data_IF_230573974034
#
_entry.id   IF_230573974034
#
_cell.length_a   1.000
_cell.length_b   1.000
_cell.length_c   1.000
_cell.angle_alpha   90.00
_cell.angle_beta   90.00
_cell.angle_gamma   90.00
#
_symmetry.space_group_name_H-M   'P 1'
#
loop_
_entity.id
_entity.type
_entity.pdbx_description
1 polymer ?
#
# COMPACT_ATOMS: atom_id res chain seq x y z
N UNK A 1 3.18 14.01 -14.93
CA UNK A 1 4.77 13.48 -14.85
C UNK A 1 4.89 12.18 -14.18
N UNK A 2 6.10 11.47 -14.98
CA UNK A 2 5.70 10.23 -14.53
C UNK A 2 7.69 10.37 -14.77
N UNK A 3 8.47 9.23 -13.83
CA UNK A 3 9.68 9.66 -13.60
C UNK A 3 10.68 9.23 -12.08
N UNK A 4 12.02 9.53 -11.62
CA UNK A 4 11.98 9.72 -10.62
C UNK A 4 11.94 10.47 -9.48
N UNK A 5 11.49 10.44 -8.25
CA UNK A 5 11.13 11.50 -7.12
C UNK A 5 12.05 12.97 -7.56
N UNK A 6 13.15 13.23 -8.20
CA UNK A 6 13.51 14.18 -8.87
C UNK A 6 13.05 14.78 -9.81
N UNK A 7 12.63 14.40 -10.70
CA UNK A 7 11.89 14.84 -11.77
C UNK A 7 10.51 15.68 -11.60
N UNK A 8 10.00 14.32 -10.70
CA UNK A 8 8.31 14.75 -10.33
C UNK A 8 8.40 15.98 -9.92
N UNK A 9 9.17 16.21 -8.98
CA UNK A 9 9.65 17.54 -8.09
C UNK A 9 10.06 18.81 -8.67
N UNK A 10 10.74 18.59 -9.78
CA UNK A 10 11.00 20.20 -10.79
C UNK A 10 9.74 20.32 -11.43
N UNK A 11 8.99 19.10 -11.87
CA UNK A 11 8.06 19.54 -12.66
C UNK A 11 6.93 20.06 -11.91
N UNK A 12 6.29 19.72 -10.76
CA UNK A 12 5.69 20.35 -9.93
C UNK A 12 6.36 21.86 -9.49
N UNK A 13 7.51 21.72 -9.16
CA UNK A 13 7.88 23.08 -8.65
C UNK A 13 7.63 24.26 -9.74
N UNK A 14 7.98 24.03 -10.95
CA UNK A 14 8.31 24.62 -12.37
C UNK A 14 6.99 24.84 -13.02
N UNK A 15 6.26 24.00 -12.35
CA UNK A 15 5.04 24.32 -13.67
C UNK A 15 3.93 25.28 -13.44
N UNK A 16 3.70 25.54 -14.76
CA UNK A 16 2.63 26.90 -14.46
C UNK A 16 1.28 26.67 -14.68
N UNK A 17 1.05 25.33 -14.80
CA UNK A 17 -0.43 24.47 -14.59
C UNK A 17 -0.10 23.46 -13.51
N UNK A 18 -1.35 23.21 -12.87
CA UNK A 18 -1.38 22.07 -11.71
C UNK A 18 -1.19 21.14 -12.25
N UNK A 19 -0.18 19.87 -11.85
CA UNK A 19 0.48 18.40 -12.26
C UNK A 19 -0.43 17.99 -11.42
N UNK A 20 -0.76 16.91 -11.87
CA UNK A 20 -1.12 15.32 -11.18
C UNK A 20 0.35 14.46 -11.14
N UNK A 21 0.36 14.23 -10.58
CA UNK A 21 1.72 13.26 -10.33
C UNK A 21 1.18 11.83 -9.90
N UNK A 22 2.16 11.20 -10.49
CA UNK A 22 2.45 9.76 -9.47
C UNK A 22 3.72 9.88 -8.24
N UNK A 23 3.65 9.43 -7.46
CA UNK A 23 4.15 9.15 -6.15
C UNK A 23 4.47 8.30 -5.94
N UNK A 24 5.83 8.49 -5.19
CA UNK A 24 6.66 6.33 -4.40
C UNK A 24 5.60 6.02 -3.98
N UNK A 25 5.77 4.70 -3.87
CA UNK A 25 4.51 3.99 -2.68
C UNK A 25 5.08 2.89 -1.14
N UNK A 26 5.02 3.74 -0.42
CA UNK A 26 5.54 3.15 0.77
C UNK A 26 3.81 2.27 1.51
N UNK A 27 3.65 1.52 1.28
CA UNK A 27 2.77 0.45 0.78
C UNK A 27 2.52 0.01 2.27
N UNK A 28 1.25 -0.23 2.97
CA UNK A 28 1.44 -0.28 4.16
C UNK A 28 -0.14 -2.59 4.26
N UNK A 29 0.80 -3.29 5.07
CA UNK A 29 -0.52 -4.43 5.84
C UNK A 29 -0.30 -4.43 7.06
N UNK A 30 -1.50 -4.15 7.33
CA UNK A 30 -2.30 -4.51 8.51
C UNK A 30 -2.51 -5.69 8.86
N UNK A 31 -2.17 -6.84 9.97
CA UNK A 31 -2.86 -7.79 10.64
C UNK A 31 -3.03 -7.89 11.59
N UNK A 32 -4.69 -7.59 12.00
CA UNK A 32 -5.03 -7.19 12.79
C UNK A 32 -5.23 -8.43 14.04
N UNK A 33 -5.67 -8.46 15.44
CA UNK A 33 -6.38 -9.38 16.51
C UNK A 33 -6.93 -10.05 15.81
N UNK A 34 -8.18 -10.27 14.77
CA UNK A 34 -9.19 -11.09 14.39
C UNK A 34 -8.44 -11.57 13.11
N UNK A 35 -7.68 -11.44 12.65
CA UNK A 35 -7.21 -11.68 10.96
C UNK A 35 -7.25 -13.05 11.09
N UNK A 36 -7.60 -14.02 9.59
CA UNK A 36 -7.18 -14.86 9.18
C UNK A 36 -5.94 -14.91 8.83
N UNK A 37 -5.09 -15.54 9.83
CA UNK A 37 -3.64 -15.77 9.54
C UNK A 37 -3.13 -16.31 8.07
N UNK A 38 -3.54 -17.41 7.70
CA UNK A 38 -2.95 -18.31 6.53
C UNK A 38 -3.69 -17.29 5.59
N UNK A 39 -4.55 -16.40 5.54
CA UNK A 39 -5.09 -15.56 3.89
C UNK A 39 -4.24 -14.47 4.33
N UNK A 40 -3.63 -13.79 5.54
CA UNK A 40 -2.57 -12.60 5.71
C UNK A 40 -1.24 -13.01 5.03
N UNK A 41 -0.98 -14.09 5.53
CA UNK A 41 0.40 -14.79 4.74
C UNK A 41 0.36 -14.69 2.81
N UNK A 42 -0.60 -15.19 2.54
CA UNK A 42 -0.96 -15.59 1.23
C UNK A 42 -0.61 -14.03 0.86
N UNK A 43 -1.69 -12.37 1.03
CA UNK A 43 -1.47 -11.41 1.01
C UNK A 43 -0.39 -10.67 0.53
N UNK A 44 0.48 -11.07 2.23
CA UNK A 44 1.64 -10.40 2.28
C UNK A 44 2.54 -10.98 1.37
N UNK A 45 2.50 -12.35 0.93
CA UNK A 45 3.51 -12.85 -0.01
C UNK A 45 3.24 -12.33 -1.05
N UNK A 46 1.64 -12.10 -1.95
CA UNK A 46 1.83 -11.51 -3.17
C UNK A 46 1.84 -10.37 -3.16
N UNK A 47 1.68 -9.51 -2.27
CA UNK A 47 1.80 -7.85 -2.05
C UNK A 47 3.42 -7.46 -2.26
N UNK A 48 4.20 -8.32 -1.68
CA UNK A 48 5.53 -8.36 -1.63
C UNK A 48 6.33 -8.48 -2.95
N UNK A 49 6.17 -9.84 -3.02
CA UNK A 49 6.67 -10.71 -3.82
C UNK A 49 6.67 -11.42 -5.44
N UNK A 50 5.40 -10.83 -5.73
CA UNK A 50 4.77 -10.84 -7.03
C UNK A 50 5.49 -9.42 -7.78
N UNK A 51 5.49 -8.57 -7.34
CA UNK A 51 6.70 -7.65 -8.30
C UNK A 51 6.91 -6.87 -7.40
N UNK A 52 8.45 -6.60 -6.89
CA UNK A 52 8.79 -5.99 -5.78
C UNK A 52 9.10 -4.52 -6.13
N UNK A 53 9.41 -3.94 -7.06
CA UNK A 53 10.20 -2.42 -7.66
C UNK A 53 9.00 -1.95 -8.49
N UNK A 54 7.26 -2.14 -7.80
CA UNK A 54 6.41 -1.61 -8.06
C UNK A 54 6.48 -0.76 -6.67
N UNK A 55 5.37 0.56 -7.55
CA UNK A 55 4.51 1.65 -6.37
C UNK A 55 4.05 1.04 -5.28
N UNK A 56 2.94 -0.28 -5.34
CA UNK A 56 1.80 -0.44 -4.40
C UNK A 56 2.20 -1.97 -4.07
N UNK A 57 3.58 -2.49 -4.28
CA UNK A 57 4.44 -3.11 -3.67
C UNK A 57 3.95 -3.09 -2.00
N UNK A 58 4.05 -3.97 -1.33
CA UNK A 58 4.17 -3.71 0.11
C UNK A 58 5.62 -3.43 0.76
N UNK A 59 5.82 -2.24 1.50
CA UNK A 59 7.05 -1.96 2.21
C UNK A 59 6.95 -2.23 3.98
N UNK A 60 5.85 -1.85 4.07
CA UNK A 60 5.81 -2.33 5.46
C UNK A 60 4.44 -3.50 5.68
N UNK A 61 4.77 -4.35 7.02
CA UNK A 61 3.98 -5.13 7.70
C UNK A 61 3.86 -4.31 8.81
N UNK A 62 2.68 -4.35 9.61
CA UNK A 62 2.15 -3.80 10.93
C UNK A 62 1.13 -5.19 11.85
N UNK A 63 1.41 -5.36 12.85
CA UNK A 63 1.17 -6.56 13.06
C UNK A 63 0.80 -6.28 14.06
N UNK A 64 -0.48 -6.86 14.76
CA UNK A 64 -1.09 -6.88 16.11
C UNK A 64 -0.45 -7.58 16.90
N UNK A 65 -0.05 -7.36 18.51
CA UNK A 65 0.76 -8.01 19.46
C UNK A 65 0.16 -9.37 19.74
N UNK A 66 -0.79 -9.59 19.50
CA UNK A 66 -1.77 -10.55 19.67
C UNK A 66 -1.87 -11.43 19.08
N UNK A 67 -1.47 -11.57 17.84
CA UNK A 67 -1.03 -12.60 17.13
C UNK A 67 0.38 -12.33 16.20
N UNK A 68 0.80 -11.53 17.05
CA UNK A 68 2.45 -11.75 16.38
C UNK A 68 3.31 -12.86 16.87
N UNK A 69 3.18 -13.68 17.98
CA UNK A 69 3.64 -14.97 18.29
C UNK A 69 3.91 -15.73 17.25
N UNK A 70 2.46 -16.20 16.78
CA UNK A 70 1.68 -17.06 15.95
C UNK A 70 2.44 -16.26 14.33
N UNK A 71 1.76 -15.68 14.11
CA UNK A 71 2.28 -14.75 12.56
C UNK A 71 3.28 -14.81 12.18
N UNK A 72 4.14 -14.02 13.18
CA UNK A 72 5.57 -13.48 12.46
C UNK A 72 6.65 -15.19 11.73
N UNK A 73 6.27 -16.46 13.02
CA UNK A 73 6.63 -17.22 12.49
C UNK A 73 6.20 -17.76 11.15
N UNK A 74 4.81 -17.70 10.61
CA UNK A 74 4.43 -17.97 9.19
C UNK A 74 5.07 -17.12 8.26
N UNK A 75 4.93 -16.17 8.70
CA UNK A 75 5.25 -14.97 7.74
C UNK A 75 6.85 -15.33 7.17
N UNK A 76 7.70 -15.27 8.16
CA UNK A 76 9.36 -15.43 7.80
C UNK A 76 9.21 -17.03 7.01
N UNK A 77 8.59 -18.27 7.85
CA UNK A 77 8.54 -18.87 7.19
C UNK A 77 7.97 -19.11 5.01
N UNK A 78 7.05 -18.52 5.18
CA UNK A 78 6.54 -17.90 3.59
C UNK A 78 7.58 -17.12 2.88
N UNK A 79 7.83 -16.08 3.37
CA UNK A 79 8.65 -14.77 2.68
C UNK A 79 10.60 -15.49 2.88
N UNK A 80 11.20 -16.03 3.64
CA UNK A 80 12.62 -16.50 3.92
C UNK A 80 12.49 -17.51 3.59
N UNK A 81 11.86 -18.82 4.15
CA UNK A 81 12.64 -20.05 4.54
C UNK A 81 11.96 -20.60 2.94
N UNK A 82 10.71 -21.02 2.67
CA UNK A 82 9.83 -21.37 1.58
C UNK A 82 10.50 -21.10 -0.17
N UNK A 83 10.86 -19.65 0.14
CA UNK A 83 11.47 -18.97 -0.93
C UNK A 83 12.91 -19.50 -1.46
N UNK A 84 13.31 -19.70 0.13
CA UNK A 84 15.16 -20.13 0.08
C UNK A 84 15.01 -21.49 -0.66
N UNK A 85 14.37 -22.33 -0.59
CA UNK A 85 14.28 -23.29 -0.69
C UNK A 85 13.74 -23.77 -2.30
N UNK A 86 12.94 -23.05 -2.52
CA UNK A 86 12.84 -22.85 -4.02
C UNK A 86 13.23 -21.99 -4.80
N UNK A 87 14.45 -22.03 -4.55
CA UNK A 87 15.87 -20.91 -5.08
C UNK A 87 15.55 -20.16 -5.96
N UNK A 88 14.00 -19.26 -5.10
CA UNK A 88 14.02 -18.00 -5.09
C UNK A 88 14.57 -16.75 -4.28
N UNK A 89 14.47 -15.71 -4.52
CA UNK A 89 15.18 -14.74 -3.67
C UNK A 89 14.25 -14.75 -2.37
N UNK A 90 14.85 -14.09 -1.15
CA UNK A 90 14.16 -14.57 -0.10
C UNK A 90 14.08 -13.16 0.30
N UNK A 91 13.17 -12.77 1.15
CA UNK A 91 12.90 -11.25 1.33
C UNK A 91 13.55 -11.16 2.83
N UNK A 92 14.29 -9.90 2.76
CA UNK A 92 15.05 -9.31 4.03
C UNK A 92 13.93 -8.94 4.78
N UNK A 93 13.86 -9.50 6.15
CA UNK A 93 12.82 -8.82 6.91
C UNK A 93 13.36 -7.50 7.81
N UNK A 94 13.03 -6.56 8.01
CA UNK A 94 13.55 -5.36 8.75
C UNK A 94 12.85 -5.45 9.86
N UNK A 95 13.11 -5.57 11.36
CA UNK A 95 12.33 -5.98 12.43
C UNK A 95 12.89 -4.60 13.08
N UNK A 96 11.34 -4.77 13.77
CA UNK A 96 11.39 -3.92 14.94
C UNK A 96 11.36 -4.27 16.45
N UNK A 97 11.90 -4.20 17.43
CA UNK A 97 12.39 -4.71 18.68
C UNK A 97 11.25 -5.84 19.18
N UNK A 98 10.45 -5.68 18.85
CA UNK A 98 9.02 -6.57 19.62
C UNK A 98 9.02 -7.49 18.33
N UNK A 99 9.09 -7.16 16.88
CA UNK A 99 8.93 -8.18 16.03
C UNK A 99 10.89 -9.50 15.79
N UNK A 100 11.43 -8.60 16.07
CA UNK A 100 13.00 -9.21 16.35
C UNK A 100 12.78 -10.24 17.79
N UNK A 101 11.96 -10.02 18.81
CA UNK A 101 11.99 -10.83 19.71
C UNK A 101 11.50 -12.05 19.31
N UNK A 102 10.59 -12.01 18.21
CA UNK A 102 9.51 -13.64 17.86
C UNK A 102 10.55 -14.03 17.01
N UNK A 103 10.75 -13.20 16.16
CA UNK A 103 11.66 -13.99 14.68
C UNK A 103 13.19 -13.05 14.41
N UNK A 104 14.29 -14.02 14.10
CA UNK A 104 15.19 -13.62 13.02
C UNK A 104 15.17 -12.67 12.06
N UNK A 105 15.92 -11.39 11.85
CA UNK A 105 16.15 -10.76 10.59
C UNK A 105 16.76 -9.65 10.95
N UNK A 106 16.76 -8.47 10.03
CA UNK A 106 17.94 -7.40 9.89
C UNK A 106 17.15 -6.28 11.40
N UNK A 107 17.76 -5.24 12.09
CA UNK A 107 16.91 -4.75 13.13
C UNK A 107 16.62 -3.50 12.24
N UNK A 108 15.86 -2.87 12.19
CA UNK A 108 14.94 -1.55 11.21
C UNK A 108 15.58 -0.65 12.02
N UNK A 109 16.29 0.44 10.78
CA UNK A 109 16.42 1.51 11.55
C UNK A 109 15.59 2.98 11.21
N UNK A 110 15.68 3.83 11.85
CA UNK A 110 15.10 4.74 11.84
C UNK A 110 14.20 5.49 10.35
N UNK A 111 14.83 4.91 9.42
CA UNK A 111 14.65 5.07 8.39
C UNK A 111 13.70 4.38 7.54
N UNK A 112 13.63 2.76 7.60
CA UNK A 112 13.10 1.77 7.27
C UNK A 112 11.42 1.79 7.09
N UNK A 113 11.05 2.67 7.64
CA UNK A 113 9.52 2.78 7.65
C UNK A 113 9.01 3.94 6.81
N UNK A 114 10.09 5.22 6.22
CA UNK A 114 9.87 5.98 5.19
C UNK A 114 10.86 5.63 3.87
N UNK A 115 11.12 4.18 4.00
CA UNK A 115 11.75 3.86 2.63
C UNK A 115 11.00 2.90 1.83
N UNK A 116 10.50 3.61 0.49
CA UNK A 116 10.37 2.49 -0.85
C UNK A 116 11.34 1.58 -1.20
N UNK A 117 11.44 0.45 -0.59
CA UNK A 117 12.66 -0.42 -0.74
C UNK A 117 12.81 -0.90 -2.22
N UNK A 118 11.55 -1.08 -3.01
CA UNK A 118 12.03 -1.48 -4.26
C UNK A 118 12.39 -2.78 -4.39
N UNK A 119 12.72 -3.16 -3.69
CA UNK A 119 13.36 -4.86 -3.81
C UNK A 119 12.39 -5.83 -2.42
N UNK A 120 13.61 -7.09 -2.55
CA UNK A 120 12.96 -8.04 -1.94
C UNK A 120 13.02 -7.45 -0.11
N UNK A 121 12.82 -6.61 0.37
CA UNK A 121 12.77 -6.25 1.86
C UNK A 121 11.60 -5.85 2.12
N UNK A 122 11.41 -6.40 3.38
CA UNK A 122 9.80 -5.81 4.14
C UNK A 122 10.13 -5.36 5.39
N UNK A 123 9.94 -4.01 5.77
CA UNK A 123 10.07 -3.36 7.24
C UNK A 123 8.19 -4.29 8.08
N UNK A 124 8.95 -4.59 8.95
CA UNK A 124 8.09 -5.34 10.26
C UNK A 124 8.08 -4.42 11.30
N UNK A 125 6.63 -4.50 11.90
CA UNK A 125 6.70 -3.76 13.05
C UNK A 125 5.48 -4.05 14.26
N UNK A 126 5.33 -4.83 15.20
CA UNK A 126 4.61 -4.93 16.12
C UNK A 126 3.87 -4.00 17.08
N UNK A 127 2.52 -3.43 16.97
CA UNK A 127 1.64 -3.07 17.17
C UNK A 127 0.80 -3.08 18.43
N UNK A 128 0.08 -1.99 18.98
CA UNK A 128 -0.87 -2.57 19.87
C UNK A 128 -2.55 -2.17 20.04
N UNK A 129 -2.67 -1.78 18.88
CA UNK A 129 -4.09 -1.68 17.87
C UNK A 129 -4.28 -1.47 17.20
N UNK A 130 -5.83 -1.53 16.44
CA UNK A 130 -6.02 -0.52 15.04
C UNK A 130 -5.62 0.72 15.08
N UNK A 131 -6.27 1.50 16.05
CA UNK A 131 -5.22 2.88 16.08
C UNK A 131 -4.09 3.05 16.27
N UNK A 132 -3.23 2.49 16.97
CA UNK A 132 -1.81 2.50 16.90
C UNK A 132 -1.28 1.97 14.83
N UNK A 133 -1.84 1.48 14.36
CA UNK A 133 -1.58 1.09 13.13
C UNK A 133 -1.94 1.88 12.14
N UNK A 134 -3.37 2.98 12.72
CA UNK A 134 -3.61 3.92 11.75
C UNK A 134 -2.74 5.17 12.00
N UNK A 135 -2.25 5.14 12.83
CA UNK A 135 -1.12 6.56 13.27
C UNK A 135 -0.07 6.26 12.57
N UNK A 136 0.34 5.03 12.39
CA UNK A 136 2.09 4.79 11.87
C UNK A 136 1.71 4.83 10.72
N UNK A 137 0.35 4.32 9.73
CA UNK A 137 -0.13 4.17 8.35
C UNK A 137 0.07 6.12 8.02
N UNK A 138 -0.52 6.79 8.78
CA UNK A 138 -0.72 8.26 8.51
C UNK A 138 0.47 9.06 9.07
N UNK A 139 1.49 8.47 9.39
CA UNK A 139 3.02 9.29 9.98
C UNK A 139 3.79 8.55 8.29
N UNK A 140 3.96 7.42 8.35
CA UNK A 140 4.56 6.77 7.06
C UNK A 140 4.48 6.59 6.02
N UNK A 141 3.00 6.59 5.18
CA UNK A 141 2.39 6.32 4.08
C UNK A 141 2.64 7.17 3.59
N UNK A 142 2.91 7.01 2.05
CA UNK A 142 2.66 8.21 0.61
C UNK A 142 0.93 8.21 0.54
N UNK A 143 0.43 7.31 1.05
CA UNK A 143 -1.12 7.71 1.13
C UNK A 143 -1.25 7.03 -0.51
N UNK A 144 -0.56 5.74 -0.51
CA UNK A 144 -0.93 4.77 -2.12
C UNK A 144 -2.20 4.11 -1.74
N UNK A 145 -1.41 3.24 -0.95
CA UNK A 145 -2.18 1.48 -1.21
C UNK A 145 -2.18 1.02 0.16
N UNK A 146 -3.17 0.89 1.19
CA UNK A 146 -2.94 0.72 2.30
C UNK A 146 -4.07 -0.96 2.67
N UNK A 147 -3.62 -1.57 3.51
CA UNK A 147 -4.52 -2.69 3.47
C UNK A 147 -4.49 -3.19 4.70
N UNK A 148 -5.79 -3.84 5.34
CA UNK A 148 -6.26 -4.51 6.62
C UNK A 148 -6.44 -5.69 6.46
N UNK A 149 -5.92 -6.96 6.82
CA UNK A 149 -6.45 -8.26 6.95
C UNK A 149 -7.15 -8.78 8.55
N UNK A 150 -8.31 -8.51 8.77
CA UNK A 150 -9.01 -8.75 9.74
C UNK A 150 -10.29 -9.75 9.33
N UNK A 151 -11.15 -10.69 10.04
CA UNK A 151 -12.39 -10.83 10.13
C UNK A 151 -13.54 -9.89 11.08
N UNK A 152 -13.11 -8.87 12.04
CA UNK A 152 -13.57 -7.68 12.98
C UNK A 152 -14.23 -6.79 11.49
N UNK A 153 -15.75 -6.45 11.42
CA UNK A 153 -16.20 -5.74 10.21
C UNK A 153 -16.13 -4.13 11.29
N UNK A 154 -15.90 -4.30 12.82
CA UNK A 154 -15.80 -2.61 12.98
C UNK A 154 -14.48 -2.68 13.26
N UNK A 155 -13.19 -3.14 13.18
CA UNK A 155 -11.88 -2.97 13.18
C UNK A 155 -11.75 -2.68 11.28
N UNK A 156 -12.35 -3.41 10.90
CA UNK A 156 -12.41 -2.90 9.10
C UNK A 156 -12.63 -1.56 8.80
N UNK A 157 -14.23 -1.44 9.29
CA UNK A 157 -14.58 0.18 9.11
C UNK A 157 -13.90 1.67 10.03
N UNK A 158 -13.43 0.57 10.95
CA UNK A 158 -12.06 1.45 11.41
C UNK A 158 -11.37 2.30 10.59
N UNK A 159 -9.88 1.32 10.31
CA UNK A 159 -8.88 1.30 9.73
C UNK A 159 -9.50 2.26 8.36
N UNK A 160 -10.70 1.79 7.58
CA UNK A 160 -10.72 1.81 6.09
C UNK A 160 -11.41 3.72 6.67
N UNK A 161 -11.98 3.94 7.77
CA UNK A 161 -12.22 5.11 7.77
C UNK A 161 -11.34 6.17 7.83
N UNK A 162 -10.07 6.06 8.78
CA UNK A 162 -8.93 6.51 9.85
C UNK A 162 -8.18 6.50 8.66
N UNK A 163 -7.88 5.86 7.29
CA UNK A 163 -6.52 5.53 6.55
C UNK A 163 -6.99 6.67 5.47
N UNK A 164 -5.90 7.75 5.14
CA UNK A 164 -5.93 8.71 4.26
C UNK A 164 -5.18 8.70 2.51
N UNK A 165 -5.80 7.67 2.18
CA UNK A 165 -4.84 6.66 0.78
C UNK A 165 -5.59 6.58 0.12
N UNK A 166 -5.18 6.50 -1.31
CA UNK A 166 -5.80 6.67 -2.86
C UNK A 166 -6.66 4.75 -2.57
N UNK A 167 -5.95 3.91 -2.10
CA UNK A 167 -7.00 2.86 -2.06
C UNK A 167 -6.47 2.44 -0.93
N UNK A 168 -8.07 1.75 -0.14
CA UNK A 168 -7.92 1.24 1.09
C UNK A 168 -8.51 0.04 0.92
N UNK A 169 -7.70 -1.12 1.64
CA UNK A 169 -8.15 -2.65 0.94
C UNK A 169 -8.74 -3.16 2.48
N UNK A 170 -10.07 -4.41 2.52
CA UNK A 170 -9.94 -5.19 3.69
C UNK A 170 -9.96 -6.68 2.82
N UNK A 171 -8.39 -7.72 3.61
CA UNK A 171 -8.58 -8.69 3.56
C UNK A 171 -7.95 -9.14 1.88
N UNK A 172 -7.41 -7.94 1.09
CA UNK A 172 -6.98 -7.85 -0.16
C UNK A 172 -5.33 -7.54 -0.54
N UNK A 173 -4.62 -8.11 -1.25
CA UNK A 173 -3.68 -7.19 -1.62
C UNK A 173 -3.75 -6.15 -2.18
N UNK A 174 -2.68 -5.13 -1.88
CA UNK A 174 -2.30 -4.07 -1.92
C UNK A 174 -1.63 -4.13 -3.93
N UNK A 175 -1.54 -5.08 -4.42
CA UNK A 175 -1.42 -5.31 -5.70
C UNK A 175 -2.47 -5.15 -6.67
N UNK A 176 -3.46 -4.52 -6.17
CA UNK A 176 -4.69 -4.72 -7.08
C UNK A 176 -4.83 -3.11 -7.38
N UNK A 177 -4.47 -2.27 -6.87
CA UNK A 177 -3.97 -0.97 -7.54
C UNK A 177 -3.81 -0.94 -8.24
N UNK A 178 -4.45 -1.19 -9.54
CA UNK A 178 -4.17 -1.13 -10.64
C UNK A 178 -5.33 -0.93 -11.97
N UNK A 179 -5.00 -0.09 -12.85
CA UNK A 179 -6.15 0.34 -13.63
C UNK A 179 -6.94 -0.47 -14.51
N UNK A 180 -6.30 -1.87 -14.69
CA UNK A 180 -6.83 -2.96 -15.63
C UNK A 180 -7.50 -3.50 -14.64
N UNK A 181 -7.25 -4.11 -13.12
CA UNK A 181 -8.01 -4.62 -12.02
C UNK A 181 -9.37 -3.65 -11.47
N UNK A 182 -9.10 -2.52 -11.86
CA UNK A 182 -10.59 -1.25 -11.77
C UNK A 182 -11.07 -1.23 -12.92
N UNK A 183 -10.99 -1.73 -13.87
CA UNK A 183 -11.78 -2.04 -14.92
C UNK A 183 -11.62 -0.70 -16.13
N UNK A 184 -10.62 0.10 -15.64
CA UNK A 184 -10.31 1.30 -16.38
C UNK A 184 -10.09 1.49 -17.77
N UNK A 185 -9.60 0.00 -18.18
CA UNK A 185 -9.13 -0.49 -19.54
C UNK A 185 -7.57 0.19 -20.21
N UNK A 186 -6.90 1.35 -18.72
CA UNK A 186 -5.29 1.18 -18.78
C UNK A 186 -4.99 2.16 -17.91
N UNK A 187 -3.94 2.05 -17.81
CA UNK A 187 -3.14 3.03 -16.68
C UNK A 187 -1.90 4.01 -17.21
N UNK A 188 -2.00 5.42 -17.01
CA UNK A 188 -1.43 5.77 -16.82
C UNK A 188 0.17 6.28 -15.63
N UNK A 189 -0.83 5.73 -14.45
CA UNK A 189 -0.09 5.88 -13.18
C UNK A 189 -1.18 6.21 -12.19
N UNK A 190 -0.27 5.81 -10.90
CA UNK A 190 -1.43 6.26 -9.59
C UNK A 190 -0.77 7.45 -9.16
N UNK A 191 -1.97 8.62 -8.95
CA UNK A 191 -1.95 9.47 -7.97
C UNK A 191 -2.19 9.19 -6.67
N UNK A 192 -1.58 9.98 -6.05
CA UNK A 192 -1.71 10.19 -4.30
C UNK A 192 -2.54 11.02 -3.87
N UNK A 193 -2.46 12.59 -4.97
CA UNK A 193 -2.49 13.57 -4.52
C UNK A 193 -4.55 13.91 -4.21
N UNK A 194 -5.10 14.56 -3.99
CA UNK A 194 -6.11 15.11 -3.59
C UNK A 194 -6.74 15.93 -4.26
N UNK A 195 -6.33 16.38 -5.89
CA UNK A 195 -7.27 16.73 -6.96
C UNK A 195 -7.85 16.25 -7.31
N UNK A 196 -7.99 16.39 -8.77
CA UNK A 196 -9.19 15.68 -9.62
C UNK A 196 -9.08 14.49 -10.17
N UNK A 197 -7.62 13.60 -9.62
CA UNK A 197 -7.55 12.06 -10.21
C UNK A 197 -6.92 11.95 -8.57
N UNK A 198 -7.48 11.01 -8.35
CA UNK A 198 -6.61 9.78 -7.18
C UNK A 198 -6.79 8.23 -7.25
N UNK A 199 -5.76 7.99 -7.23
CA UNK A 199 -5.48 6.39 -7.82
C UNK A 199 -5.38 6.18 -9.10
N UNK A 200 -5.23 4.87 -9.47
CA UNK A 200 -5.48 4.62 -10.93
C UNK A 200 -5.75 5.88 -11.58
N UNK A 201 -4.77 6.43 -12.85
CA UNK A 201 -5.67 7.19 -14.04
C UNK A 201 -5.29 6.50 -15.35
N UNK A 202 -6.64 6.41 -15.80
CA UNK A 202 -6.93 5.83 -16.66
C UNK A 202 -7.39 6.74 -17.92
N UNK A 203 -8.27 6.59 -18.57
CA UNK A 203 -8.52 7.62 -19.55
C UNK A 203 -9.71 8.52 -19.37
N UNK A 204 -10.41 8.16 -18.66
CA UNK A 204 -10.96 8.97 -18.17
C UNK A 204 -10.97 10.45 -17.67
N UNK A 205 -10.05 9.56 -16.86
CA UNK A 205 -8.74 11.09 -15.82
C UNK A 205 -8.30 11.73 -17.06
N UNK A 206 -7.82 11.64 -17.99
CA UNK A 206 -7.45 12.52 -19.38
C UNK A 206 -8.12 12.92 -20.11
N UNK A 207 -8.88 13.23 -19.41
CA UNK A 207 -10.51 13.55 -20.51
C UNK A 207 -11.16 14.82 -19.37
N UNK A 208 -11.69 15.70 -20.33
CA UNK A 208 -12.73 16.20 -19.59
C UNK A 208 -14.19 16.34 -20.66
N UNK A 209 -15.08 16.75 -20.00
CA UNK A 209 -16.85 16.60 -20.65
C UNK A 209 -17.43 17.74 -21.05
N UNK A 210 -17.97 17.43 -21.77
CA UNK A 210 -18.86 18.65 -22.64
C UNK A 210 -20.44 18.18 -22.38
N UNK A 211 -21.05 19.42 -21.94
CA UNK A 211 -22.54 19.10 -21.45
C UNK A 211 -23.09 19.85 -23.06
N UNK A 212 -24.32 18.73 -23.76
CA UNK A 212 -24.72 18.71 -24.76
C UNK A 212 -26.19 18.87 -24.42
N UNK A 213 -27.02 20.60 -24.39
CA UNK A 213 -28.02 20.54 -24.04
C UNK A 213 -29.50 21.04 -25.54
N UNK A 214 -29.80 19.99 -25.85
CA UNK A 214 -31.14 19.74 -26.49
C UNK A 214 -32.46 20.20 -26.17
N UNK A 215 -32.89 20.91 -26.53
CA UNK A 215 -34.43 21.62 -26.64
C UNK A 215 -35.03 22.19 -27.63
N UNK A 216 -36.17 22.70 -27.03
CA UNK A 216 -37.53 22.09 -27.79
C UNK A 216 -38.42 24.12 -27.91
N UNK A 217 -37.13 24.80 -26.84
CA UNK A 217 -37.34 26.27 -26.77
C UNK A 217 -37.93 26.33 -25.23
N UNK A 218 -37.88 25.86 -24.18
CA UNK A 218 -37.76 25.94 -23.01
C UNK A 218 -37.34 27.48 -22.57
N UNK A 219 -37.67 27.73 -21.47
CA UNK A 219 -37.38 28.93 -20.88
C UNK A 219 -36.95 28.64 -19.47
N UNK A 220 -36.24 29.74 -18.83
CA UNK A 220 -36.28 29.90 -17.33
C UNK A 220 -36.64 31.28 -16.48
#
# INVERSE_FOLDING_TARGET
PRGGAGLIRACVEQATVPCIQTGTGICHVYVDEYADLDKAVKIIVNAKTSRPSVCNAEEVCLVHRAVAERFLPMLRKALVEDRTAAGQIPVELRLDPRAAAVISGTPAGPADFDTEFLDYILAVRVVDSVDEAIEHVQAHSTHHSEAIVTENDANAEKFVNGVDSAAVYVNVSTRFTDGGEFGLGCEMGISTQKLHARGPMGLDELSTYQYIIRGSGQTR
#
